data_IF_991810326014
#
_entry.id   IF_991810326014
#
_cell.length_a   1.000
_cell.length_b   1.000
_cell.length_c   1.000
_cell.angle_alpha   90.00
_cell.angle_beta   90.00
_cell.angle_gamma   90.00
#
_symmetry.space_group_name_H-M   'P 1'
#
loop_
_entity.id
_entity.type
_entity.pdbx_description
1 polymer ?
#
# COMPACT_ATOMS: atom_id res chain seq x y z
N UNK A 1 -40.20 -36.39 -11.03
CA UNK A 1 -39.70 -36.75 -9.79
C UNK A 1 -37.94 -36.79 -9.78
N UNK A 2 -37.04 -35.85 -9.74
CA UNK A 2 -35.71 -36.67 -9.13
C UNK A 2 -35.15 -35.49 -7.84
N UNK A 3 -35.12 -36.35 -6.89
CA UNK A 3 -34.39 -36.03 -5.42
C UNK A 3 -33.21 -35.95 -5.73
N UNK A 4 -32.46 -34.72 -5.22
CA UNK A 4 -31.59 -34.27 -5.37
C UNK A 4 -30.80 -34.30 -4.33
N UNK A 5 -30.01 -35.11 -3.75
CA UNK A 5 -29.48 -35.19 -2.50
C UNK A 5 -28.97 -33.49 -2.32
N UNK A 6 -28.78 -33.47 -0.87
CA UNK A 6 -27.82 -31.46 -0.37
C UNK A 6 -26.22 -32.19 -0.20
N UNK A 7 -25.30 -31.77 -1.13
CA UNK A 7 -23.73 -31.95 -0.69
C UNK A 7 -23.80 -30.42 0.10
N UNK A 8 -23.27 -30.78 1.36
CA UNK A 8 -22.59 -30.22 2.30
C UNK A 8 -22.57 -29.04 2.00
N UNK A 9 -23.01 -27.63 2.91
CA UNK A 9 -22.16 -26.72 3.11
C UNK A 9 -21.33 -26.39 3.67
N UNK A 10 -20.28 -26.09 2.73
CA UNK A 10 -19.00 -25.35 2.67
C UNK A 10 -19.25 -23.86 2.52
N UNK A 11 -19.61 -22.65 3.53
CA UNK A 11 -19.73 -21.47 3.18
C UNK A 11 -18.38 -21.15 2.56
N UNK A 12 -17.92 -21.12 1.21
CA UNK A 12 -16.82 -20.59 0.73
C UNK A 12 -17.50 -18.97 0.75
N UNK A 13 -17.53 -18.23 1.96
CA UNK A 13 -17.92 -16.74 1.74
C UNK A 13 -16.25 -16.32 1.20
N UNK A 14 -16.37 -16.41 0.14
CA UNK A 14 -15.17 -15.69 -0.84
C UNK A 14 -14.89 -14.10 -0.26
N UNK A 15 -14.75 -14.00 0.77
CA UNK A 15 -14.10 -12.33 1.35
C UNK A 15 -13.27 -11.63 -0.06
N UNK A 16 -13.94 -10.59 0.04
CA UNK A 16 -12.95 -10.03 -1.01
C UNK A 16 -10.93 -9.55 -0.56
N UNK A 17 -10.57 -9.03 -1.11
CA UNK A 17 -9.38 -9.31 -0.93
C UNK A 17 -8.80 -7.90 -0.97
N UNK A 18 -8.63 -7.27 0.38
CA UNK A 18 -8.27 -5.99 0.22
C UNK A 18 -6.50 -5.87 0.36
N UNK A 19 -5.76 -5.63 -1.09
CA UNK A 19 -4.75 -5.55 -1.20
C UNK A 19 -4.03 -4.84 -0.30
N UNK A 20 -3.94 -3.23 -0.05
CA UNK A 20 -3.96 -2.04 0.55
C UNK A 20 -3.60 -2.39 2.42
N UNK A 21 -5.29 -3.11 2.85
CA UNK A 21 -5.00 -3.21 4.07
C UNK A 21 -3.88 -4.89 4.31
N UNK A 22 -3.87 -5.89 3.44
CA UNK A 22 -3.09 -6.99 3.77
C UNK A 22 -1.82 -6.53 3.34
N UNK A 23 -1.25 -5.37 2.22
CA UNK A 23 0.40 -4.99 2.23
C UNK A 23 0.26 -4.51 3.72
N UNK A 24 -0.45 -3.50 4.57
CA UNK A 24 0.01 -3.00 5.23
C UNK A 24 -0.01 -3.47 6.34
N UNK A 25 -1.04 -4.69 6.85
CA UNK A 25 -0.53 -5.66 7.97
C UNK A 25 1.20 -6.65 7.85
N UNK A 26 1.17 -6.81 6.64
CA UNK A 26 2.99 -7.32 6.32
C UNK A 26 3.66 -6.11 6.40
N UNK A 27 3.60 -5.49 5.86
CA UNK A 27 4.65 -4.28 6.26
C UNK A 27 4.91 -3.41 8.03
N UNK A 28 3.57 -3.86 8.59
CA UNK A 28 3.29 -3.91 10.29
C UNK A 28 4.51 -4.62 10.93
N UNK A 29 4.10 -6.25 10.33
CA UNK A 29 4.98 -7.23 11.02
C UNK A 29 6.17 -7.21 10.65
N UNK A 30 6.76 -6.93 9.58
CA UNK A 30 8.03 -6.91 9.33
C UNK A 30 8.60 -5.33 10.19
N UNK A 31 8.46 -4.31 10.30
CA UNK A 31 8.68 -3.38 11.00
C UNK A 31 8.58 -3.52 12.39
N UNK A 32 7.64 -4.33 12.91
CA UNK A 32 7.89 -5.48 14.53
C UNK A 32 8.81 -5.84 14.82
N UNK A 33 8.75 -6.65 14.07
CA UNK A 33 9.46 -8.63 13.80
C UNK A 33 11.15 -8.08 13.75
N UNK A 34 11.54 -7.13 12.71
CA UNK A 34 13.03 -6.86 12.35
C UNK A 34 13.52 -5.71 13.00
N UNK A 35 14.20 -5.43 13.68
CA UNK A 35 15.43 -4.21 14.18
C UNK A 35 15.39 -3.20 13.00
N UNK A 36 16.06 -4.04 12.24
CA UNK A 36 16.54 -2.89 10.39
C UNK A 36 15.50 -1.80 9.88
N UNK A 37 14.01 -2.50 10.55
CA UNK A 37 12.98 -1.80 10.15
C UNK A 37 12.13 -1.08 11.34
N UNK A 38 12.56 -1.54 12.66
CA UNK A 38 12.01 -0.50 13.43
C UNK A 38 12.22 0.94 13.61
N UNK A 39 12.66 1.08 13.12
CA UNK A 39 12.24 2.60 12.72
C UNK A 39 11.60 3.39 11.84
N UNK A 40 10.70 2.32 10.79
CA UNK A 40 9.60 2.64 10.47
C UNK A 40 8.39 2.67 10.66
N UNK A 41 7.93 3.95 10.53
CA UNK A 41 6.46 4.02 11.40
C UNK A 41 4.75 4.10 10.36
N UNK A 42 4.51 2.67 10.24
CA UNK A 42 3.94 1.72 9.32
C UNK A 42 2.05 3.19 9.61
N UNK A 43 1.82 3.48 10.72
CA UNK A 43 0.77 4.53 10.99
C UNK A 43 1.02 5.56 10.18
N UNK A 44 1.87 6.46 9.18
CA UNK A 44 2.73 7.71 8.78
C UNK A 44 2.80 7.02 7.32
N UNK A 45 2.54 6.25 6.67
CA UNK A 45 2.55 5.27 5.75
C UNK A 45 1.74 5.19 5.02
N UNK A 46 1.01 5.69 3.86
CA UNK A 46 0.16 5.26 2.89
C UNK A 46 0.66 4.05 1.91
N UNK A 47 -0.62 3.16 2.50
CA UNK A 47 -0.16 2.08 0.85
C UNK A 47 -1.59 1.96 0.49
N UNK A 48 -0.63 2.15 -1.16
CA UNK A 48 -1.73 2.18 -2.50
C UNK A 48 -1.14 1.15 -3.18
N UNK A 49 -1.81 0.94 -4.53
CA UNK A 49 -0.78 0.59 -5.52
C UNK A 49 -1.74 1.01 -6.76
N UNK A 50 -0.75 0.42 -8.16
CA UNK A 50 -1.36 1.08 -9.59
C UNK A 50 -0.23 -0.09 -10.20
N UNK A 51 -0.97 -0.51 -11.53
CA UNK A 51 -1.43 -1.10 -12.48
C UNK A 51 0.34 -0.69 -13.14
N UNK A 52 1.11 -2.25 -13.44
CA UNK A 52 2.80 -1.84 -13.92
C UNK A 52 2.08 -1.58 -15.47
N UNK A 53 2.74 -0.37 -16.02
CA UNK A 53 2.63 -0.14 -17.86
C UNK A 53 2.85 -1.19 -18.70
N UNK A 54 3.69 -1.97 -18.44
CA UNK A 54 4.11 -3.47 -19.46
C UNK A 54 4.70 -4.70 -18.30
N UNK A 55 4.25 -6.00 -19.26
CA UNK A 55 3.29 -7.34 -18.40
C UNK A 55 4.88 -7.65 -18.37
N UNK A 56 6.11 -7.36 -18.66
CA UNK A 56 7.44 -7.27 -18.24
C UNK A 56 7.87 -8.44 -16.52
N UNK A 57 8.70 -9.23 -16.30
CA UNK A 57 8.87 -9.89 -15.51
C UNK A 57 9.88 -9.19 -14.40
N UNK A 58 10.70 -8.38 -15.28
CA UNK A 58 11.54 -7.24 -14.68
C UNK A 58 10.92 -6.06 -14.79
N UNK A 59 11.19 -5.19 -13.40
CA UNK A 59 10.86 -3.77 -12.78
C UNK A 59 10.80 -3.18 -11.23
N UNK A 60 10.69 -1.97 -11.60
CA UNK A 60 10.29 -1.35 -10.24
C UNK A 60 8.77 -1.92 -9.76
N UNK A 61 8.91 -2.80 -8.43
CA UNK A 61 7.67 -3.55 -7.99
C UNK A 61 6.95 -2.72 -7.10
N UNK A 62 7.81 -1.36 -6.28
CA UNK A 62 6.97 -0.63 -5.39
C UNK A 62 8.05 0.71 -5.58
N UNK A 63 7.57 1.77 -5.15
CA UNK A 63 7.87 3.06 -4.94
C UNK A 63 7.63 4.13 -3.67
N UNK A 64 8.48 4.37 -2.64
CA UNK A 64 8.21 5.12 -1.83
C UNK A 64 8.36 6.41 -2.43
N UNK A 65 7.20 7.73 -2.20
CA UNK A 65 7.52 8.38 -2.17
C UNK A 65 6.90 9.83 -1.02
N UNK A 66 8.24 10.36 -0.62
CA UNK A 66 8.22 11.20 0.53
C UNK A 66 7.59 12.56 0.37
N UNK A 67 6.39 12.63 1.36
CA UNK A 67 5.72 13.58 1.22
C UNK A 67 5.95 14.90 2.27
N UNK A 68 7.37 15.00 2.62
CA UNK A 68 8.25 16.31 3.08
C UNK A 68 9.68 16.19 2.69
N UNK A 69 9.58 17.43 2.47
CA UNK A 69 11.11 17.86 2.28
C UNK A 69 12.24 17.31 3.32
N UNK A 70 13.47 17.36 2.48
CA UNK A 70 14.49 16.72 3.13
C UNK A 70 14.21 16.95 4.71
N UNK A 71 14.82 15.70 5.66
CA UNK A 71 14.48 15.85 7.49
C UNK A 71 13.49 15.87 7.59
N UNK A 72 12.53 15.73 6.51
CA UNK A 72 11.04 16.23 7.51
C UNK A 72 10.31 17.35 7.16
N UNK A 73 10.96 18.14 6.37
CA UNK A 73 10.75 19.46 6.75
C UNK A 73 9.48 20.09 5.94
N UNK A 74 8.51 20.88 6.01
CA UNK A 74 7.11 21.46 5.47
C UNK A 74 7.27 22.37 4.61
N UNK A 75 8.94 23.09 4.62
CA UNK A 75 9.11 24.25 3.58
C UNK A 75 10.65 24.41 3.23
N UNK A 76 10.29 24.05 1.99
CA UNK A 76 12.50 24.43 1.22
C UNK A 76 12.63 25.50 0.94
N UNK A 77 13.81 26.17 0.67
CA UNK A 77 14.06 27.03 0.00
C UNK A 77 14.66 26.75 -1.30
N UNK A 78 13.92 26.67 -2.64
CA UNK A 78 14.61 25.98 -4.02
C UNK A 78 14.81 27.10 -4.89
N UNK A 79 15.64 27.41 -5.33
CA UNK A 79 15.94 28.26 -6.82
C UNK A 79 14.90 29.63 -6.69
N UNK A 80 15.55 30.48 -4.99
CA UNK A 80 15.28 31.35 -4.49
C UNK A 80 13.47 31.83 -4.67
N UNK A 81 12.82 30.65 -4.38
CA UNK A 81 11.44 31.02 -4.25
C UNK A 81 11.23 29.55 -2.64
N UNK A 82 10.58 29.97 -2.02
CA UNK A 82 9.97 29.20 -0.68
C UNK A 82 8.73 28.40 -1.53
N UNK A 83 9.25 26.98 -1.17
CA UNK A 83 8.08 26.07 -1.54
C UNK A 83 7.37 25.50 -0.15
N UNK A 84 6.05 25.00 0.15
CA UNK A 84 5.12 24.52 1.05
C UNK A 84 5.00 22.99 0.61
N UNK A 85 4.72 22.53 1.85
CA UNK A 85 3.80 20.77 1.23
C UNK A 85 2.78 21.21 2.21
N UNK A 86 1.44 20.67 1.78
CA UNK A 86 0.33 20.21 2.03
C UNK A 86 0.38 18.85 3.17
N UNK A 87 -0.37 19.29 4.43
CA UNK A 87 0.01 17.84 5.26
C UNK A 87 -1.40 17.33 4.74
N UNK A 88 -0.65 15.59 4.21
CA UNK A 88 -1.65 14.23 3.78
C UNK A 88 -2.35 14.03 5.07
N UNK A 89 -3.37 13.78 5.15
CA UNK A 89 -4.31 12.58 5.74
C UNK A 89 -4.68 11.89 5.26
N UNK A 90 -4.27 10.50 5.93
CA UNK A 90 -4.55 9.02 6.05
C UNK A 90 -4.85 8.48 7.28
N UNK A 91 -6.08 8.18 7.42
CA UNK A 91 -6.39 6.81 8.11
C UNK A 91 -6.52 7.99 9.91
N UNK A 92 -7.06 9.18 9.37
CA UNK A 92 -6.63 10.00 10.49
C UNK A 92 -5.48 10.54 10.88
N UNK A 93 -4.30 10.32 10.71
CA UNK A 93 -3.35 10.42 10.98
C UNK A 93 -2.35 11.02 9.66
N UNK A 94 -1.60 11.80 9.88
CA UNK A 94 -0.38 12.71 8.65
C UNK A 94 0.32 11.44 8.59
N UNK A 95 0.46 11.56 7.24
CA UNK A 95 0.96 10.73 6.00
C UNK A 95 2.08 11.43 5.65
N UNK A 96 3.22 10.51 6.07
CA UNK A 96 4.98 11.58 5.41
C UNK A 96 5.54 10.43 4.21
N UNK A 97 4.93 9.19 3.91
CA UNK A 97 5.26 8.64 3.13
C UNK A 97 3.93 7.91 2.06
N UNK A 98 4.22 7.48 0.48
CA UNK A 98 3.49 7.05 0.25
C UNK A 98 4.09 5.71 -0.77
N UNK A 99 3.38 4.80 -0.28
CA UNK A 99 4.08 2.74 -0.45
C UNK A 99 3.48 3.10 -1.61
N UNK A 100 3.62 2.78 -2.58
CA UNK A 100 3.08 2.10 -4.14
C UNK A 100 3.48 1.49 -4.63
N UNK A 101 2.78 -0.10 -4.22
CA UNK A 101 3.14 -1.28 -4.60
C UNK A 101 2.81 -1.17 -6.41
N UNK A 102 3.45 -1.54 -7.48
CA UNK A 102 3.17 -1.71 -9.00
C UNK A 102 2.95 -2.94 -9.07
N UNK A 103 1.31 -3.63 -9.18
CA UNK A 103 0.99 -4.77 -9.70
C UNK A 103 1.26 -5.05 -10.98
N UNK A 104 1.65 -6.39 -11.57
CA UNK A 104 1.20 -6.74 -13.15
C UNK A 104 0.28 -6.89 -13.46
N UNK A 105 -0.08 -6.36 -14.70
CA UNK A 105 -1.52 -6.43 -15.38
C UNK A 105 -2.50 -7.54 -15.37
N UNK A 106 -1.38 -9.00 -15.19
CA UNK A 106 -2.51 -10.49 -15.13
C UNK A 106 -3.20 -10.02 -13.90
N UNK A 107 -2.99 -9.36 -12.72
CA UNK A 107 -3.54 -9.57 -11.54
C UNK A 107 -5.05 -8.97 -11.47
N UNK A 108 -5.67 -8.84 -13.14
CA UNK A 108 -7.04 -8.11 -12.86
C UNK A 108 -7.99 -8.43 -12.60
N UNK A 109 -8.18 -9.63 -11.29
CA UNK A 109 -9.31 -10.55 -11.29
C UNK A 109 -9.67 -9.96 -9.60
N UNK A 110 -9.18 -9.79 -8.41
CA UNK A 110 -9.43 -10.10 -7.36
C UNK A 110 -8.64 -8.86 -6.44
N UNK A 111 -7.97 -7.66 -6.96
CA UNK A 111 -7.88 -6.85 -6.07
C UNK A 111 -8.38 -5.07 -6.24
N UNK A 112 -9.15 -4.93 -5.27
CA UNK A 112 -9.52 -3.12 -4.77
C UNK A 112 -9.06 -2.68 -3.94
#
# INVERSE_FOLDING_TARGET
>A
MAVVKPRDRECWAVGHFDFCDAMTRLCEDISRRHPEFGHVQMPRVAVTFAQARSPVHWGVQARLTPLRFEGGRTTEQRKGRLWTVQKVLHRGQEALYVLTFLLPRFFESAVR
#
